data_IF_103511058667
#
_entry.id   IF_103511058667
#
_cell.length_a   1.000
_cell.length_b   1.000
_cell.length_c   1.000
_cell.angle_alpha   90.00
_cell.angle_beta   90.00
_cell.angle_gamma   90.00
#
_symmetry.space_group_name_H-M   'P 1'
#
loop_
_entity.id
_entity.type
_entity.pdbx_description
1 polymer ?
#
# COMPACT_ATOMS: atom_id res chain seq x y z
N UNK A 1 -2.48 9.71 -19.74
CA UNK A 1 -2.14 9.32 -18.76
C UNK A 1 -2.88 10.68 -17.53
N UNK A 2 -3.91 9.81 -16.55
CA UNK A 2 -4.51 11.09 -15.35
C UNK A 2 -3.45 11.10 -14.43
N UNK A 3 -2.89 13.04 -14.13
CA UNK A 3 -2.14 13.22 -12.86
C UNK A 3 -3.24 12.75 -11.96
N UNK A 4 -2.68 12.33 -10.71
CA UNK A 4 -3.61 12.38 -9.31
C UNK A 4 -3.72 13.94 -8.91
N UNK A 5 -4.77 14.22 -8.13
CA UNK A 5 -4.72 15.12 -7.41
C UNK A 5 -4.15 15.97 -6.73
N UNK A 6 -3.38 17.04 -6.72
CA UNK A 6 -2.75 17.98 -5.89
C UNK A 6 -2.08 17.49 -4.45
N UNK A 7 -3.71 17.17 -4.10
CA UNK A 7 -3.68 17.03 -2.32
C UNK A 7 -3.62 15.42 -2.42
N UNK A 8 -3.06 14.62 -3.45
CA UNK A 8 -2.95 13.29 -3.47
C UNK A 8 -1.15 13.52 -2.97
N UNK A 9 -0.41 12.87 -1.72
CA UNK A 9 0.50 12.61 -1.52
C UNK A 9 1.25 11.51 -1.81
N UNK A 10 0.28 10.19 -0.97
CA UNK A 10 0.74 9.18 -0.99
C UNK A 10 0.01 8.27 -1.78
N UNK A 11 0.77 6.89 -2.20
CA UNK A 11 -0.61 5.88 -2.62
C UNK A 11 0.28 4.76 -1.99
N UNK A 12 -0.86 4.06 -1.56
CA UNK A 12 -0.15 2.96 -1.09
C UNK A 12 -0.73 1.50 -2.23
N UNK A 13 0.26 0.33 -2.07
CA UNK A 13 -0.53 -0.59 -3.22
C UNK A 13 -0.24 -1.96 -2.45
N UNK A 14 -1.42 -2.17 -1.71
CA UNK A 14 -1.58 -3.47 -1.13
C UNK A 14 -2.47 -4.50 -2.04
N UNK A 15 -2.48 -6.00 -1.32
CA UNK A 15 -3.12 -6.99 -2.22
C UNK A 15 -3.74 -7.89 -0.96
N UNK A 16 -4.63 -7.84 -1.25
CA UNK A 16 -5.60 -8.40 0.29
C UNK A 16 -6.83 -9.86 -0.41
N UNK A 17 -6.81 -11.34 0.24
CA UNK A 17 -7.40 -11.64 -0.14
C UNK A 17 -8.75 -11.94 0.76
N UNK A 18 -10.09 -12.11 0.51
CA UNK A 18 -11.40 -12.30 1.28
C UNK A 18 -11.29 -13.29 1.70
N UNK A 19 -11.68 -14.41 0.84
CA UNK A 19 -11.83 -15.82 1.44
C UNK A 19 -10.95 -16.64 2.07
N UNK A 20 -9.37 -16.67 1.72
CA UNK A 20 -8.54 -17.20 1.71
C UNK A 20 -7.10 -16.56 2.46
N UNK A 21 -6.34 -17.36 3.24
CA UNK A 21 -4.93 -16.52 3.41
C UNK A 21 -3.88 -15.73 1.95
N UNK A 22 -3.17 -15.80 2.40
CA UNK A 22 -2.02 -15.17 2.11
C UNK A 22 -0.92 -16.15 1.60
N UNK A 23 -1.10 -17.29 2.26
CA UNK A 23 -0.69 -18.72 2.10
C UNK A 23 -1.09 -19.55 0.49
N UNK A 24 -2.10 -18.88 0.07
CA UNK A 24 -2.56 -19.15 -1.44
C UNK A 24 -2.02 -18.41 -2.32
N UNK A 25 -1.03 -17.49 -1.62
CA UNK A 25 -0.56 -16.26 -2.82
C UNK A 25 0.73 -16.81 -3.24
N UNK A 26 0.89 -17.24 -4.68
CA UNK A 26 2.04 -17.84 -4.78
C UNK A 26 3.51 -17.19 -4.60
N UNK A 27 3.34 -15.69 -5.81
CA UNK A 27 4.48 -14.74 -5.89
C UNK A 27 3.48 -13.24 -5.90
N UNK A 28 3.18 -12.60 -4.83
CA UNK A 28 2.77 -11.41 -5.18
C UNK A 28 4.35 -10.32 -5.30
N UNK A 29 4.11 -9.83 -6.64
CA UNK A 29 5.06 -8.95 -6.99
C UNK A 29 4.34 -7.74 -7.16
N UNK A 30 5.48 -6.64 -7.81
CA UNK A 30 4.92 -5.10 -7.95
C UNK A 30 5.92 -4.63 -9.44
N UNK A 31 5.49 -4.06 -10.36
CA UNK A 31 6.56 -3.75 -11.38
C UNK A 31 6.20 -2.54 -11.23
N UNK A 32 7.45 -1.76 -11.93
CA UNK A 32 7.29 0.05 -12.05
C UNK A 32 7.50 0.02 -13.52
N UNK A 33 6.75 0.07 -14.03
CA UNK A 33 7.27 0.40 -15.65
C UNK A 33 7.19 1.57 -16.33
N UNK A 34 7.92 2.29 -16.99
CA UNK A 34 8.16 3.23 -18.09
C UNK A 34 7.26 3.00 -19.48
N UNK A 35 5.55 3.47 -19.14
CA UNK A 35 4.71 3.66 -20.00
C UNK A 35 4.87 4.02 -21.32
N UNK A 36 6.00 4.58 -21.47
CA UNK A 36 6.49 5.38 -23.10
C UNK A 36 7.55 4.02 -23.85
N UNK A 37 8.35 3.42 -22.87
CA UNK A 37 9.62 2.64 -23.58
C UNK A 37 9.03 1.51 -23.19
N UNK A 38 8.32 0.90 -22.36
CA UNK A 38 7.99 -0.34 -21.71
C UNK A 38 8.74 -1.03 -20.76
N UNK A 39 9.94 -0.14 -20.50
CA UNK A 39 10.99 -0.18 -19.99
C UNK A 39 10.52 -0.56 -18.23
N UNK A 40 11.25 -1.65 -17.76
CA UNK A 40 10.90 -1.72 -16.28
C UNK A 40 12.13 -0.66 -15.52
N UNK A 41 11.32 0.01 -14.60
CA UNK A 41 12.48 0.58 -13.72
C UNK A 41 12.80 0.00 -12.29
N UNK A 42 11.67 -0.42 -11.75
CA UNK A 42 12.17 -1.09 -10.69
C UNK A 42 10.64 -2.70 -10.32
N UNK A 43 11.21 -3.69 -10.15
CA UNK A 43 10.83 -4.46 -9.66
C UNK A 43 11.04 -5.21 -8.09
N UNK A 44 9.64 -5.31 -7.50
CA UNK A 44 9.59 -5.86 -5.99
C UNK A 44 8.84 -7.51 -6.04
N UNK A 45 9.21 -7.94 -5.32
CA UNK A 45 8.62 -9.58 -5.39
C UNK A 45 9.03 -9.51 -3.70
N UNK A 46 7.49 -10.09 -3.21
CA UNK A 46 7.48 -10.23 -1.80
C UNK A 46 8.40 -11.62 -1.83
N UNK A 47 9.44 -11.78 -1.13
CA UNK A 47 10.34 -12.71 -0.78
C UNK A 47 9.34 -13.30 -0.08
N UNK A 48 9.62 -14.96 0.19
CA UNK A 48 9.29 -16.37 0.66
C UNK A 48 9.13 -15.98 2.11
N UNK A 49 8.16 -15.14 2.92
CA UNK A 49 8.23 -14.93 3.88
C UNK A 49 6.66 -16.04 4.33
N UNK A 50 7.33 -16.18 5.91
CA UNK A 50 5.77 -17.12 6.62
C UNK A 50 4.73 -16.15 6.86
N UNK A 51 3.86 -16.19 5.26
CA UNK A 51 2.31 -15.48 5.77
C UNK A 51 1.54 -15.40 6.95
N UNK A 52 1.82 -16.80 7.45
CA UNK A 52 1.04 -17.07 8.38
C UNK A 52 -0.43 -17.30 8.11
N UNK A 53 -1.67 -16.77 8.90
CA UNK A 53 -3.02 -16.53 8.45
C UNK A 53 -3.28 -15.67 8.03
N UNK A 54 -1.96 -14.70 8.24
CA UNK A 54 -2.57 -12.85 7.43
C UNK A 54 -3.26 -13.39 5.59
N UNK A 55 -4.07 -12.28 5.94
CA UNK A 55 -4.99 -12.06 4.28
C UNK A 55 -4.40 -10.40 4.06
N UNK A 56 -3.81 -9.60 4.54
CA UNK A 56 -3.08 -8.61 3.46
C UNK A 56 -1.57 -8.13 3.98
N UNK A 57 -1.20 -7.58 2.36
CA UNK A 57 0.30 -6.97 2.22
C UNK A 57 0.06 -5.33 1.77
N UNK A 58 0.91 -4.89 2.64
CA UNK A 58 1.32 -3.39 2.05
C UNK A 58 2.77 -3.80 0.83
N UNK A 59 2.39 -3.88 -0.45
CA UNK A 59 3.65 -3.98 -0.87
C UNK A 59 4.52 -2.67 -1.46
N UNK A 60 4.04 -1.82 -1.33
CA UNK A 60 4.69 -0.73 -1.71
C UNK A 60 3.86 1.11 -1.46
N UNK A 61 4.63 1.58 -1.33
CA UNK A 61 4.35 3.13 -1.33
C UNK A 61 5.05 3.86 -2.16
N UNK A 62 4.00 4.70 -3.44
CA UNK A 62 4.62 5.73 -4.17
C UNK A 62 4.42 7.35 -3.04
N UNK A 63 4.99 8.11 -2.93
CA UNK A 63 4.96 9.31 -1.95
C UNK A 63 5.33 10.31 -2.85
N UNK A 64 5.47 11.56 -2.51
CA UNK A 64 5.91 12.76 -3.21
C UNK A 64 5.73 14.07 -1.85
N UNK A 65 6.68 15.00 -1.47
CA UNK A 65 6.49 15.50 -0.36
C UNK A 65 5.37 16.75 -0.68
N UNK A 66 5.29 17.44 -1.73
CA UNK A 66 4.62 18.09 -2.34
C UNK A 66 4.00 18.16 -3.30
N UNK A 67 2.58 18.64 -3.51
CA UNK A 67 2.10 18.68 -4.91
C UNK A 67 3.61 19.45 -6.08
N UNK A 68 3.71 18.20 -7.29
CA UNK A 68 4.43 19.11 -7.98
C UNK A 68 5.96 18.08 -7.98
N UNK A 69 6.14 17.86 -7.01
CA UNK A 69 7.47 17.04 -6.37
C UNK A 69 7.86 16.03 -7.01
N UNK A 70 8.90 15.02 -7.12
CA UNK A 70 8.93 13.63 -7.65
C UNK A 70 8.01 12.98 -6.68
N UNK A 71 7.56 11.95 -7.51
CA UNK A 71 7.17 10.93 -6.97
C UNK A 71 8.15 9.61 -6.88
N UNK A 72 8.44 9.27 -5.49
CA UNK A 72 9.48 8.11 -5.41
C UNK A 72 8.80 6.83 -4.63
N UNK A 73 8.89 5.80 -4.74
CA UNK A 73 8.75 4.43 -4.67
C UNK A 73 9.42 4.05 -3.72
N UNK A 74 8.67 3.65 -2.81
CA UNK A 74 9.06 2.36 -1.86
C UNK A 74 8.94 1.37 -1.47
N UNK A 75 9.51 0.13 -1.53
CA UNK A 75 9.21 -1.20 -0.90
C UNK A 75 8.75 -1.17 0.27
N UNK A 76 7.96 -1.78 0.65
CA UNK A 76 7.52 -2.39 2.52
C UNK A 76 7.49 -3.67 2.38
N UNK A 77 6.50 -4.18 1.42
CA UNK A 77 6.63 -5.46 2.07
C UNK A 77 6.03 -6.06 3.85
N UNK A 78 4.75 -4.93 4.37
CA UNK A 78 4.52 -5.01 5.72
C UNK A 78 3.29 -6.57 5.20
N UNK A 79 3.38 -7.37 6.21
CA UNK A 79 1.95 -8.68 5.99
C UNK A 79 1.41 -8.84 7.33
N UNK A 80 0.23 -8.57 7.38
CA UNK A 80 -0.92 -8.71 8.72
C UNK A 80 -2.28 -8.65 8.47
N UNK A 81 -3.12 -8.44 8.96
CA UNK A 81 -4.78 -8.95 8.61
C UNK A 81 -5.14 -7.57 8.06
N UNK A 82 -6.19 -8.07 6.92
CA UNK A 82 -7.07 -6.66 5.89
C UNK A 82 -7.72 -7.65 5.38
N UNK A 83 -9.30 -7.17 4.99
CA UNK A 83 -10.40 -7.07 4.22
C UNK A 83 -10.61 -6.43 3.15
N UNK A 84 -10.88 -6.89 2.06
CA UNK A 84 -11.46 -5.94 1.06
C UNK A 84 -13.27 -5.97 1.12
N UNK A 85 -13.92 -6.09 2.43
CA UNK A 85 -14.87 -5.73 2.79
C UNK A 85 -15.66 -4.33 2.60
N UNK A 86 -15.83 -3.47 1.61
CA UNK A 86 -16.80 -2.21 1.93
C UNK A 86 -16.65 -1.03 0.79
N UNK A 87 -15.87 -1.42 -0.37
CA UNK A 87 -16.15 -0.84 -1.19
C UNK A 87 -15.18 0.27 -1.04
N UNK A 88 -15.02 1.75 -2.27
CA UNK A 88 -14.31 2.74 -2.04
C UNK A 88 -14.22 3.80 -0.78
N UNK A 89 -13.67 3.38 0.18
CA UNK A 89 -13.76 3.98 1.25
C UNK A 89 -13.20 5.53 1.62
N UNK A 90 -14.33 6.51 1.14
CA UNK A 90 -13.55 7.99 1.04
C UNK A 90 -13.77 8.31 2.48
N UNK A 91 -12.73 8.57 3.18
CA UNK A 91 -12.13 8.82 4.30
C UNK A 91 -11.98 9.99 4.33
N UNK A 92 -13.04 11.37 5.09
CA UNK A 92 -11.84 12.36 5.83
C UNK A 92 -11.11 12.28 7.42
N UNK A 93 -10.29 13.29 7.16
CA UNK A 93 -9.53 12.75 8.13
C UNK A 93 -10.03 13.71 9.85
N UNK A 94 -10.89 13.09 10.30
CA UNK A 94 -11.23 13.13 11.44
C UNK A 94 -11.08 11.97 12.46
N UNK A 95 -10.47 12.32 13.62
CA UNK A 95 -9.80 11.20 14.23
C UNK A 95 -10.34 10.15 15.08
N UNK A 96 -11.51 10.01 14.78
CA UNK A 96 -12.00 9.58 15.96
C UNK A 96 -12.41 7.86 15.86
N UNK A 97 -12.34 7.23 14.33
CA UNK A 97 -12.95 5.81 14.43
C UNK A 97 -11.74 5.28 13.77
N UNK A 98 -10.76 4.71 14.36
CA UNK A 98 -9.31 3.70 13.81
C UNK A 98 -9.33 2.20 13.98
N UNK A 99 -10.70 2.21 14.55
CA UNK A 99 -10.49 0.35 14.55
C UNK A 99 -11.48 -0.26 13.93
N UNK A 100 -12.52 0.25 13.40
CA UNK A 100 -14.27 -0.15 12.94
C UNK A 100 -13.82 -0.50 11.14
N UNK A 101 -12.53 -0.36 10.79
CA UNK A 101 -12.89 -0.42 9.31
C UNK A 101 -12.48 -1.87 8.79
N UNK A 102 -12.83 -2.55 7.64
CA UNK A 102 -11.99 -3.51 6.90
C UNK A 102 -10.60 -3.48 7.14
N UNK A 103 -9.81 -2.53 6.97
CA UNK A 103 -8.54 -2.60 7.09
C UNK A 103 -7.47 -1.95 8.14
N UNK A 104 -8.35 -2.17 9.35
CA UNK A 104 -8.11 -1.50 10.45
C UNK A 104 -6.40 -1.46 10.98
N UNK A 105 -6.39 -2.95 10.96
CA UNK A 105 -4.27 -2.92 11.39
C UNK A 105 -3.74 -2.88 9.91
N UNK A 106 -4.20 -2.77 8.81
CA UNK A 106 -3.35 -2.07 7.77
C UNK A 106 -3.34 -0.64 7.87
N UNK A 107 -4.24 -0.33 8.09
CA UNK A 107 -4.61 1.73 8.43
C UNK A 107 -3.60 2.01 9.68
N UNK A 108 -3.34 1.35 10.72
CA UNK A 108 -2.38 1.35 11.85
C UNK A 108 -1.39 1.24 11.12
N UNK A 109 -0.75 0.09 10.57
CA UNK A 109 0.73 -0.02 9.94
C UNK A 109 0.76 1.51 9.05
N UNK A 110 0.03 1.68 8.01
CA UNK A 110 0.13 2.79 7.04
C UNK A 110 0.74 4.06 7.85
N UNK A 111 -0.56 4.51 9.15
CA UNK A 111 -0.10 5.52 9.95
C UNK A 111 0.66 5.41 10.61
N UNK A 112 1.70 4.56 11.28
CA UNK A 112 2.68 4.52 11.40
C UNK A 112 3.94 4.90 10.75
N UNK A 113 4.14 3.54 9.11
CA UNK A 113 4.68 4.60 8.61
C UNK A 113 5.08 5.71 7.97
N UNK A 114 4.07 6.54 8.23
CA UNK A 114 4.02 7.85 7.77
C UNK A 114 4.49 8.51 9.08
N UNK A 115 3.91 8.27 10.27
CA UNK A 115 4.72 8.80 11.54
C UNK A 115 6.37 8.92 11.53
N UNK A 116 6.69 7.71 11.37
CA UNK A 116 8.10 7.70 10.74
C UNK A 116 8.98 8.04 10.39
N UNK A 117 8.30 8.15 8.98
CA UNK A 117 8.60 9.11 7.60
C UNK A 117 8.71 10.53 7.52
N UNK A 118 7.99 11.10 9.01
CA UNK A 118 8.30 12.56 9.27
C UNK A 118 9.41 13.39 9.88
N UNK A 119 10.42 12.36 10.07
CA UNK A 119 11.52 12.98 11.12
C UNK A 119 12.94 13.22 10.40
N UNK A 120 12.83 13.05 9.06
CA UNK A 120 14.36 13.26 7.89
C UNK A 120 13.97 14.59 7.02
#
# INVERSE_FOLDING_TARGET
MVRPPAAVTDVYFTVSSWQRTLKDVIQPSVHLEDEATGTELCHFELEERDTEDFTAVIMCCLSRKTSGSRWVLKAIGHIGYGRASGGPITWRCNADSLSDGPYGPMKQAIEKMRASSGTA
#
